data_IF_334206529064
#
_entry.id   IF_334206529064
#
_cell.length_a   1.000
_cell.length_b   1.000
_cell.length_c   1.000
_cell.angle_alpha   90.00
_cell.angle_beta   90.00
_cell.angle_gamma   90.00
#
_symmetry.space_group_name_H-M   'P 1'
#
loop_
_entity.id
_entity.type
_entity.pdbx_description
1 polymer ?
#
# COMPACT_ATOMS: atom_id res chain seq x y z
N UNK A 1 3.67 17.01 39.96
CA UNK A 1 3.68 18.02 38.71
C UNK A 1 3.49 16.65 37.55
N UNK A 2 1.88 17.05 37.22
CA UNK A 2 1.10 16.23 36.65
C UNK A 2 2.10 15.64 35.25
N UNK A 3 2.43 14.79 34.60
CA UNK A 3 3.36 13.91 34.12
C UNK A 3 2.20 14.09 32.71
N UNK A 4 3.27 14.73 31.67
CA UNK A 4 2.53 14.34 30.14
C UNK A 4 2.42 12.99 30.26
N UNK A 5 1.34 12.25 29.60
CA UNK A 5 1.27 11.23 29.16
C UNK A 5 1.33 11.13 27.59
N UNK A 6 2.75 10.23 27.34
CA UNK A 6 2.85 10.51 25.90
C UNK A 6 2.42 9.34 25.21
N UNK A 7 1.63 8.64 25.59
CA UNK A 7 1.35 7.04 25.09
C UNK A 7 0.60 6.87 23.73
N UNK A 8 -0.20 8.30 23.09
CA UNK A 8 -0.63 8.25 21.82
C UNK A 8 0.63 8.55 20.67
N UNK A 9 1.50 9.09 21.06
CA UNK A 9 3.01 9.08 20.29
C UNK A 9 3.76 7.51 20.28
N UNK A 10 3.35 6.92 20.86
CA UNK A 10 3.73 5.66 20.73
C UNK A 10 3.36 4.50 19.66
N UNK A 11 2.15 5.02 19.20
CA UNK A 11 1.68 4.41 18.43
C UNK A 11 0.68 5.02 17.21
N UNK A 12 1.13 4.98 15.87
CA UNK A 12 0.41 5.63 15.03
C UNK A 12 -0.30 4.19 14.70
N UNK A 13 -1.85 4.75 14.96
CA UNK A 13 -2.62 3.90 14.62
C UNK A 13 -3.24 3.90 12.89
N UNK A 14 -1.80 3.92 12.36
CA UNK A 14 -2.45 3.64 10.83
C UNK A 14 -3.40 2.88 10.40
N UNK A 15 -4.83 3.18 10.54
CA UNK A 15 -5.55 1.96 9.92
C UNK A 15 -5.06 1.07 9.10
N UNK A 16 -5.22 -0.30 9.28
CA UNK A 16 -4.75 -1.25 8.04
C UNK A 16 -5.31 -1.02 7.20
N UNK A 17 -4.32 -0.90 5.69
CA UNK A 17 -5.37 -1.15 4.24
C UNK A 17 -6.01 -2.33 4.15
N UNK A 18 -7.61 -2.24 3.86
CA UNK A 18 -7.91 -3.66 3.93
C UNK A 18 -8.35 -4.10 2.28
N UNK A 19 -7.98 -5.04 1.90
CA UNK A 19 -8.62 -5.45 0.56
C UNK A 19 -9.26 -6.93 0.41
N UNK A 20 -10.28 -6.22 0.23
CA UNK A 20 -11.57 -7.38 0.08
C UNK A 20 -11.43 -8.28 -0.93
N UNK A 21 -11.73 -9.39 -0.55
CA UNK A 21 -11.29 -10.05 -2.39
C UNK A 21 -12.59 -11.09 -2.15
N UNK A 22 -12.75 -11.14 -3.11
CA UNK A 22 -13.94 -12.62 -3.79
C UNK A 22 -14.01 -13.59 -2.82
N UNK A 23 -15.00 -14.32 -2.51
CA UNK A 23 -15.16 -15.56 -1.63
C UNK A 23 -14.11 -16.48 -2.55
N UNK A 24 -13.30 -17.31 -1.34
CA UNK A 24 -13.87 -17.87 0.16
C UNK A 24 -12.42 -16.72 0.71
N UNK A 25 -11.89 -15.73 0.01
CA UNK A 25 -10.62 -15.20 0.42
C UNK A 25 -10.98 -14.42 1.42
N UNK A 26 -12.32 -13.85 1.34
CA UNK A 26 -12.45 -12.74 2.49
C UNK A 26 -11.93 -11.45 2.62
N UNK A 27 -11.62 -10.72 3.63
CA UNK A 27 -10.79 -9.72 3.92
C UNK A 27 -9.41 -9.83 4.22
N UNK A 28 -8.52 -9.04 3.31
CA UNK A 28 -7.37 -9.43 3.75
C UNK A 28 -6.53 -7.87 4.39
N UNK A 29 -6.25 -7.86 5.19
CA UNK A 29 -5.29 -6.56 6.31
C UNK A 29 -3.74 -6.84 5.92
N UNK A 30 -3.48 -5.40 5.19
CA UNK A 30 -2.05 -5.11 4.99
C UNK A 30 -1.06 -4.35 5.75
N UNK A 31 -0.65 -5.05 6.34
CA UNK A 31 0.56 -3.88 7.12
C UNK A 31 0.42 -2.98 6.58
N UNK A 32 0.72 -1.75 7.91
CA UNK A 32 1.10 -0.07 7.42
C UNK A 32 2.57 0.16 6.30
N UNK A 33 3.20 1.33 5.69
CA UNK A 33 3.62 1.42 4.89
C UNK A 33 5.54 1.09 5.94
N UNK A 34 5.16 2.00 6.99
CA UNK A 34 6.16 1.99 8.09
C UNK A 34 6.55 0.59 8.94
N UNK A 35 5.93 -0.30 8.29
CA UNK A 35 5.78 -1.49 9.05
C UNK A 35 6.39 -2.95 7.59
N UNK A 36 6.95 -1.99 6.47
CA UNK A 36 7.43 -3.01 5.01
C UNK A 36 8.78 -2.95 5.68
N UNK A 37 9.18 -4.78 5.04
CA UNK A 37 10.81 -4.45 5.17
C UNK A 37 11.17 -4.07 4.20
N UNK A 38 12.69 -3.85 4.06
CA UNK A 38 13.45 -3.51 3.57
C UNK A 38 13.56 -3.29 2.09
N UNK A 39 12.66 -4.97 1.38
CA UNK A 39 12.49 -4.72 -0.24
C UNK A 39 10.89 -4.04 -0.52
N UNK A 40 10.05 -4.01 0.24
CA UNK A 40 9.10 -3.62 0.30
C UNK A 40 8.83 -1.79 0.27
N UNK A 41 9.95 -1.14 1.53
CA UNK A 41 10.24 -0.21 0.54
C UNK A 41 10.77 0.06 -0.12
N UNK A 42 12.16 -0.91 -0.82
CA UNK A 42 12.55 -0.58 -1.98
C UNK A 42 11.91 -0.12 -3.46
N UNK A 43 10.87 -0.97 -3.54
CA UNK A 43 9.83 -1.55 -4.56
C UNK A 43 8.57 -0.12 -4.33
N UNK A 44 8.43 0.30 -3.44
CA UNK A 44 7.42 1.68 -2.87
C UNK A 44 8.19 3.03 -3.41
N UNK A 45 10.10 3.14 -3.06
CA UNK A 45 10.45 4.03 -3.96
C UNK A 45 10.50 4.00 -5.01
N UNK A 46 10.73 3.18 -6.11
CA UNK A 46 10.61 3.37 -7.55
C UNK A 46 9.52 3.04 -8.10
N UNK A 47 8.00 2.35 -7.82
CA UNK A 47 7.21 2.75 -8.15
C UNK A 47 6.64 4.20 -7.37
N UNK A 48 7.08 5.01 -6.43
CA UNK A 48 6.81 6.39 -6.13
C UNK A 48 7.35 7.55 -7.24
N UNK A 49 8.89 7.20 -7.23
CA UNK A 49 9.39 7.94 -8.33
C UNK A 49 8.98 7.76 -9.69
N UNK A 50 8.08 6.54 -10.43
CA UNK A 50 7.82 6.04 -11.57
C UNK A 50 6.51 6.93 -11.70
N UNK A 51 5.96 7.45 -10.96
CA UNK A 51 4.31 8.30 -10.83
C UNK A 51 4.58 9.93 -10.64
N UNK A 52 6.19 9.92 -10.08
CA UNK A 52 6.47 11.53 -9.17
C UNK A 52 6.32 11.96 -11.24
N UNK A 53 6.73 11.12 -12.18
CA UNK A 53 7.14 12.00 -13.28
C UNK A 53 5.60 12.01 -14.51
N UNK A 54 4.84 11.45 -13.87
CA UNK A 54 3.29 11.46 -14.72
C UNK A 54 2.50 12.48 -14.39
N UNK A 55 2.00 12.40 -15.39
CA UNK A 55 0.56 13.49 -15.36
C UNK A 55 -0.30 12.27 -14.51
N UNK A 56 -0.51 13.07 -13.64
CA UNK A 56 -1.72 11.75 -12.55
C UNK A 56 -3.33 12.16 -12.70
N UNK A 57 -3.66 12.71 -13.86
CA UNK A 57 -4.99 13.18 -14.19
C UNK A 57 -5.34 12.46 -15.76
N UNK A 58 -3.79 11.66 -16.13
CA UNK A 58 -3.67 10.58 -17.55
C UNK A 58 -3.88 9.21 -16.70
N UNK A 59 -5.06 8.71 -16.89
CA UNK A 59 -5.25 7.51 -15.92
C UNK A 59 -4.53 6.36 -16.91
N UNK A 60 -4.61 6.59 -18.13
CA UNK A 60 -3.33 5.77 -19.24
C UNK A 60 -2.17 5.76 -19.38
N UNK A 61 -1.70 6.78 -18.67
CA UNK A 61 -0.03 6.70 -18.51
C UNK A 61 0.21 6.55 -17.48
N UNK A 62 -0.62 6.63 -16.77
CA UNK A 62 -0.30 5.97 -14.94
C UNK A 62 -0.70 4.24 -15.14
N UNK A 63 -1.51 3.82 -15.50
CA UNK A 63 -2.02 2.80 -16.07
C UNK A 63 -0.45 2.09 -16.53
N UNK A 64 0.29 2.35 -17.89
CA UNK A 64 1.07 2.18 -18.67
C UNK A 64 2.17 2.31 -17.56
N UNK A 65 2.72 3.03 -16.74
CA UNK A 65 3.93 2.78 -16.47
C UNK A 65 3.64 1.95 -14.54
N UNK A 66 2.50 1.46 -14.32
CA UNK A 66 2.18 0.88 -13.06
C UNK A 66 2.73 -0.76 -14.09
N UNK A 67 2.46 -0.78 -15.15
CA UNK A 67 1.97 -2.28 -15.97
C UNK A 67 3.28 -2.24 -15.82
N UNK A 68 4.15 -1.22 -16.07
CA UNK A 68 5.54 -1.48 -16.40
C UNK A 68 6.61 -1.71 -14.81
N UNK A 69 6.11 -1.28 -13.97
CA UNK A 69 6.51 -1.24 -12.49
C UNK A 69 5.85 -2.85 -12.02
N UNK A 70 5.11 -3.47 -12.50
CA UNK A 70 4.80 -4.57 -12.13
C UNK A 70 5.37 -5.71 -10.86
N UNK A 71 6.71 -6.05 -11.46
CA UNK A 71 7.72 -6.49 -10.61
C UNK A 71 7.56 -5.99 -8.92
N UNK A 72 7.67 -4.52 -9.36
CA UNK A 72 8.08 -3.80 -7.70
C UNK A 72 5.90 -3.43 -6.95
N UNK A 73 5.49 -3.56 -8.06
CA UNK A 73 4.17 -3.47 -7.12
C UNK A 73 3.85 -4.97 -6.54
N UNK A 74 4.14 -5.84 -7.81
CA UNK A 74 4.36 -7.37 -6.28
C UNK A 74 4.75 -7.34 -5.47
N UNK A 75 6.35 -6.91 -5.30
CA UNK A 75 7.25 -7.16 -4.35
C UNK A 75 6.52 -6.10 -3.01
N UNK A 76 5.96 -4.99 -3.75
CA UNK A 76 5.36 -4.01 -2.27
C UNK A 76 3.74 -4.86 -1.81
N UNK A 77 2.96 -5.23 -2.70
CA UNK A 77 1.66 -6.32 -1.85
C UNK A 77 2.32 -6.97 -1.25
N UNK A 78 3.40 -8.05 -1.35
CA UNK A 78 3.49 -9.22 -0.66
C UNK A 78 4.42 -8.84 0.30
N UNK A 79 4.85 -7.97 0.43
CA UNK A 79 6.14 -7.17 1.55
C UNK A 79 4.82 -6.53 2.64
N UNK A 80 3.26 -5.81 2.29
CA UNK A 80 2.58 -5.49 2.45
C UNK A 80 1.80 -6.42 3.42
N UNK A 81 1.58 -8.05 3.27
CA UNK A 81 0.70 -9.03 3.56
C UNK A 81 1.56 -9.68 4.79
N UNK A 82 0.83 -9.81 5.86
CA UNK A 82 1.28 -10.35 7.21
C UNK A 82 1.77 -11.93 7.37
N UNK A 83 1.61 -12.39 6.47
CA UNK A 83 2.27 -13.66 5.84
C UNK A 83 2.22 -13.91 4.60
N UNK A 84 3.23 -15.33 4.00
CA UNK A 84 3.54 -15.82 2.74
C UNK A 84 2.49 -16.23 2.54
N UNK A 85 1.35 -16.73 3.30
CA UNK A 85 0.45 -17.29 2.53
C UNK A 85 -1.28 -16.70 2.31
N UNK A 86 -0.87 -15.58 3.02
CA UNK A 86 -2.24 -14.49 2.85
C UNK A 86 -1.40 -13.77 1.40
N UNK A 87 0.12 -13.37 1.12
CA UNK A 87 0.66 -12.80 0.17
C UNK A 87 0.39 -13.36 -0.89
N UNK A 88 0.16 -15.23 -0.94
CA UNK A 88 -0.44 -15.85 -1.45
C UNK A 88 -1.36 -15.76 -2.43
N UNK A 89 -1.89 -16.10 -1.54
CA UNK A 89 -3.93 -15.11 -2.10
C UNK A 89 -4.06 -14.25 -2.37
N UNK A 90 -3.49 -12.95 -1.84
CA UNK A 90 -3.85 -11.90 -2.87
C UNK A 90 -3.40 -11.82 -3.96
N UNK A 91 -1.87 -12.35 -4.35
CA UNK A 91 -1.13 -12.40 -5.55
C UNK A 91 -2.06 -13.66 -6.46
N UNK A 92 -2.76 -14.41 -6.30
CA UNK A 92 -3.25 -15.37 -6.77
C UNK A 92 -5.07 -15.07 -7.59
N UNK A 93 -5.61 -13.70 -6.69
CA UNK A 93 -6.82 -13.21 -7.27
C UNK A 93 -6.25 -11.91 -8.21
N UNK A 94 -5.24 -10.82 -7.66
CA UNK A 94 -4.97 -9.68 -8.61
C UNK A 94 -4.10 -10.45 -9.57
N UNK A 95 -3.26 -11.27 -9.71
CA UNK A 95 -2.68 -12.22 -10.93
C UNK A 95 -3.59 -11.86 -11.86
N UNK A 96 -5.01 -12.08 -12.00
CA UNK A 96 -5.95 -12.60 -12.68
C UNK A 96 -6.54 -11.20 -13.57
N UNK A 97 -6.03 -10.50 -12.49
CA UNK A 97 -6.98 -8.98 -12.81
C UNK A 97 -5.48 -7.71 -12.65
N UNK A 98 -4.80 -7.49 -13.51
CA UNK A 98 -3.79 -6.35 -13.47
C UNK A 98 -4.47 -4.78 -13.18
N UNK A 99 -5.83 -4.57 -13.85
CA UNK A 99 -6.10 -3.46 -13.35
C UNK A 99 -6.17 -2.96 -11.72
N UNK A 100 -7.00 -4.19 -11.25
CA UNK A 100 -7.63 -4.27 -10.10
C UNK A 100 -6.45 -4.13 -8.97
N UNK A 101 -5.23 -5.06 -9.40
CA UNK A 101 -3.85 -5.20 -8.89
C UNK A 101 -3.57 -3.34 -8.82
N UNK A 102 -2.94 -2.94 -10.06
CA UNK A 102 -2.91 -1.49 -10.06
C UNK A 102 -3.41 -0.66 -8.79
N UNK A 103 -4.62 -0.56 -8.88
CA UNK A 103 -5.76 0.33 -8.44
C UNK A 103 -5.28 0.09 -6.86
N UNK A 104 -5.37 -1.37 -6.65
CA UNK A 104 -4.87 -1.86 -4.91
C UNK A 104 -3.95 -1.23 -4.27
N UNK A 105 -2.58 -1.58 -5.59
CA UNK A 105 -1.33 -1.06 -5.15
C UNK A 105 -1.37 0.62 -4.81
N UNK A 106 -2.01 1.12 -5.86
CA UNK A 106 -2.46 3.08 -5.56
C UNK A 106 -3.40 3.25 -4.68
N UNK A 107 -4.09 2.68 -4.44
CA UNK A 107 -5.04 2.71 -2.80
C UNK A 107 -3.90 2.69 -1.64
N UNK A 108 -3.61 1.63 -1.77
CA UNK A 108 -1.93 1.25 -0.54
C UNK A 108 -0.95 2.71 -0.46
N UNK A 109 -0.93 2.97 -1.24
CA UNK A 109 0.24 4.05 -1.46
C UNK A 109 -0.31 5.18 -1.04
N UNK A 110 -1.45 5.90 -1.90
CA UNK A 110 -2.20 7.07 -1.40
C UNK A 110 -2.95 6.97 0.51
N UNK A 111 -3.05 5.26 0.69
CA UNK A 111 -3.50 5.78 2.22
C UNK A 111 -2.05 6.38 3.24
N UNK A 112 -1.08 5.74 2.57
CA UNK A 112 0.27 6.30 3.42
C UNK A 112 0.54 8.01 3.14
N UNK A 113 0.23 8.48 2.17
CA UNK A 113 -0.09 10.17 1.36
C UNK A 113 -0.92 10.72 2.78
N UNK A 114 -2.20 10.25 2.83
CA UNK A 114 -2.79 10.48 3.71
C UNK A 114 -3.02 10.15 5.12
N UNK A 115 -2.46 9.53 5.66
CA UNK A 115 -1.83 9.73 6.69
C UNK A 115 -0.67 10.83 7.07
N UNK A 116 -0.03 10.89 6.04
CA UNK A 116 1.26 11.93 6.04
C UNK A 116 0.09 13.40 6.07
N UNK A 117 -0.56 13.24 5.62
CA UNK A 117 -1.76 14.24 4.94
C UNK A 117 -2.76 15.23 5.83
N UNK A 118 -2.76 14.02 7.16
CA UNK A 118 -3.70 14.42 8.01
C UNK A 118 -3.01 15.35 8.76
N UNK A 119 -3.92 16.93 8.68
CA UNK A 119 -3.10 18.30 9.66
C UNK A 119 -3.60 17.84 11.05
N UNK A 120 -3.41 17.62 12.13
CA UNK A 120 -3.76 18.36 13.27
C UNK A 120 -4.19 19.30 12.87
N UNK A 121 -5.97 19.32 12.62
CA UNK A 121 -6.23 20.95 12.82
C UNK A 121 -6.86 21.02 13.90
N UNK A 122 -6.58 21.05 14.38
CA UNK A 122 -7.01 22.19 15.67
C UNK A 122 -7.45 23.60 15.17
#
# INVERSE_FOLDING_TARGET
MPGIDLSHLETPVLEPFVVTLPQPAGEIRLRPITALPAEGHAALLRITAALADLDQDDQRSVMAAMADALPDLDALLRAACPSKTVANQLMTVLNAHLEEKIRVALGYIGQDQAGEASPSAS
#
